data_IF_369125803475
#
_entry.id   IF_369125803475
#
_cell.length_a   1.000
_cell.length_b   1.000
_cell.length_c   1.000
_cell.angle_alpha   90.00
_cell.angle_beta   90.00
_cell.angle_gamma   90.00
#
_symmetry.space_group_name_H-M   'P 1'
#
loop_
_entity.id
_entity.type
_entity.pdbx_description
1 polymer ?
2 polymer ?
3 polymer ?
4 non-polymer ?
5 non-polymer ?
6 water ?
#
loop_
_entity_poly.entity_id
_entity_poly.type
_entity_poly.pdbx_seq_one_letter_code
_entity_poly.pdbx_strand_id
2 'polydeoxyribonucleotide' '(DA)(DG)(DG)(DA)(DC)(DC)(DOC)' ?
3 'polydeoxyribonucleotide' '(DT)(DC)(DT)(3DR)(DG)(DG)(DG)(DT)(DC)(DC)(DT)' ?
#
# COMPACT_ATOMS: atom_id res chain seq x y z
N UNK A 25 -22.42 9.70 13.91
CA UNK A 25 -21.22 9.13 13.22
C UNK A 25 -21.35 7.58 13.13
N UNK A 26 -22.40 7.12 12.42
CA UNK A 26 -22.55 5.69 12.06
C UNK A 26 -22.02 5.34 10.61
N UNK A 27 -22.79 5.64 9.55
CA UNK A 27 -22.47 5.20 8.17
C UNK A 27 -21.39 6.03 7.43
N UNK A 28 -20.41 5.37 6.86
CA UNK A 28 -19.29 6.06 6.26
C UNK A 28 -19.32 5.85 4.78
N UNK A 29 -18.70 6.80 4.08
CA UNK A 29 -18.35 6.68 2.67
C UNK A 29 -16.82 6.82 2.60
N UNK A 30 -16.18 5.73 2.20
CA UNK A 30 -14.75 5.63 2.11
C UNK A 30 -14.33 5.41 0.63
N UNK A 31 -13.31 6.10 0.19
CA UNK A 31 -12.65 5.75 -1.09
C UNK A 31 -11.23 5.14 -0.89
N UNK A 32 -10.89 4.12 -1.69
CA UNK A 32 -9.57 3.60 -1.73
C UNK A 32 -9.03 3.92 -3.14
N UNK A 33 -7.90 4.62 -3.21
CA UNK A 33 -7.30 4.98 -4.49
C UNK A 33 -6.07 4.10 -4.65
N UNK A 34 -5.92 3.49 -5.82
CA UNK A 34 -4.89 2.50 -5.96
C UNK A 34 -4.29 2.77 -7.34
N UNK A 35 -3.06 3.26 -7.41
CA UNK A 35 -2.53 3.68 -8.76
C UNK A 35 -2.20 2.48 -9.64
N UNK A 36 -2.22 2.66 -10.96
CA UNK A 36 -1.79 1.65 -11.92
C UNK A 36 -0.24 1.49 -11.98
N UNK A 37 0.22 0.27 -11.93
CA UNK A 37 1.60 -0.13 -12.11
C UNK A 37 2.53 1.01 -11.70
N UNK A 38 2.39 1.43 -10.45
CA UNK A 38 2.99 2.65 -9.98
C UNK A 38 4.46 2.90 -10.40
N UNK A 39 5.42 2.03 -10.07
CA UNK A 39 6.87 2.35 -10.42
C UNK A 39 7.00 2.47 -11.97
N UNK A 40 6.25 1.64 -12.69
CA UNK A 40 6.39 1.62 -14.16
C UNK A 40 5.83 2.91 -14.70
N UNK A 41 4.71 3.37 -14.13
CA UNK A 41 4.12 4.67 -14.51
C UNK A 41 5.12 5.79 -14.32
N UNK A 42 5.76 5.84 -13.16
CA UNK A 42 6.74 6.88 -12.93
C UNK A 42 7.88 6.75 -14.02
N UNK A 43 8.33 5.56 -14.30
CA UNK A 43 9.45 5.45 -15.28
C UNK A 43 9.00 5.86 -16.69
N UNK A 44 7.74 5.55 -17.06
CA UNK A 44 7.20 5.89 -18.39
C UNK A 44 7.04 7.39 -18.61
N UNK A 45 6.61 8.09 -17.57
CA UNK A 45 6.66 9.55 -17.52
C UNK A 45 8.08 10.11 -17.66
N UNK A 46 9.07 9.50 -17.00
CA UNK A 46 10.45 10.00 -17.07
C UNK A 46 11.06 9.83 -18.43
N UNK A 47 10.88 8.66 -19.01
CA UNK A 47 11.37 8.35 -20.32
C UNK A 47 10.22 7.96 -21.27
N UNK A 48 9.58 8.97 -21.90
CA UNK A 48 8.47 8.80 -22.83
C UNK A 48 8.68 7.71 -23.88
N UNK A 49 9.94 7.47 -24.26
CA UNK A 49 10.28 6.35 -25.19
C UNK A 49 9.90 4.94 -24.68
N UNK A 50 9.78 4.78 -23.36
CA UNK A 50 9.26 3.55 -22.74
C UNK A 50 7.73 3.36 -22.89
N UNK A 51 7.00 4.42 -23.27
CA UNK A 51 5.56 4.24 -23.53
C UNK A 51 5.28 3.23 -24.65
N UNK A 52 4.10 2.62 -24.60
CA UNK A 52 3.66 1.59 -25.60
C UNK A 52 4.64 0.40 -25.81
N UNK A 53 5.85 0.52 -25.23
CA UNK A 53 6.79 -0.58 -25.03
C UNK A 53 6.51 -1.34 -23.73
N UNK A 54 6.62 -2.67 -23.76
CA UNK A 54 6.50 -3.55 -22.60
C UNK A 54 7.64 -3.24 -21.63
N UNK A 55 7.31 -2.87 -20.37
CA UNK A 55 8.31 -2.35 -19.42
C UNK A 55 8.20 -3.03 -18.08
N UNK A 56 9.35 -3.42 -17.53
CA UNK A 56 9.47 -4.02 -16.23
C UNK A 56 10.42 -3.16 -15.42
N UNK A 57 10.15 -3.04 -14.12
CA UNK A 57 11.03 -2.30 -13.20
C UNK A 57 11.72 -3.42 -12.37
N UNK A 58 13.03 -3.41 -12.42
CA UNK A 58 13.83 -4.43 -11.81
C UNK A 58 14.46 -3.94 -10.51
N UNK A 59 14.50 -4.87 -9.56
CA UNK A 59 15.23 -4.69 -8.33
C UNK A 59 15.94 -6.00 -8.16
N UNK A 60 17.25 -5.99 -8.27
CA UNK A 60 18.01 -7.23 -8.11
C UNK A 60 17.50 -8.26 -9.14
N UNK A 61 17.10 -9.45 -8.71
CA UNK A 61 16.65 -10.48 -9.65
C UNK A 61 15.13 -10.45 -9.93
N UNK A 62 14.44 -9.48 -9.35
CA UNK A 62 12.97 -9.44 -9.39
C UNK A 62 12.47 -8.33 -10.34
N UNK A 63 11.43 -8.64 -11.10
CA UNK A 63 10.74 -7.65 -11.88
C UNK A 63 9.55 -7.27 -10.98
N UNK A 64 9.72 -6.17 -10.25
CA UNK A 64 8.88 -5.96 -9.09
C UNK A 64 7.50 -5.57 -9.61
N UNK A 65 7.47 -4.79 -10.69
CA UNK A 65 6.21 -4.48 -11.35
C UNK A 65 6.45 -4.28 -12.84
N UNK A 66 5.38 -4.16 -13.63
CA UNK A 66 5.54 -3.93 -15.10
C UNK A 66 4.29 -3.20 -15.60
N UNK A 67 4.42 -2.49 -16.72
CA UNK A 67 3.28 -1.77 -17.27
C UNK A 67 2.25 -2.74 -17.92
N UNK A 68 1.10 -2.22 -18.38
CA UNK A 68 0.04 -3.13 -18.82
C UNK A 68 0.34 -3.83 -20.17
N UNK A 69 1.19 -3.20 -20.97
CA UNK A 69 1.70 -3.78 -22.22
C UNK A 69 2.48 -5.07 -21.88
N UNK A 70 3.31 -5.02 -20.85
CA UNK A 70 4.03 -6.19 -20.37
C UNK A 70 3.12 -7.31 -19.79
N UNK A 71 2.06 -6.92 -19.09
CA UNK A 71 1.11 -7.92 -18.56
C UNK A 71 0.35 -8.66 -19.69
N UNK A 72 0.10 -7.98 -20.81
CA UNK A 72 -0.56 -8.62 -22.02
C UNK A 72 0.32 -9.71 -22.61
N UNK A 73 1.62 -9.54 -22.44
CA UNK A 73 2.61 -10.51 -22.90
C UNK A 73 3.00 -11.60 -21.90
N UNK A 74 2.26 -11.74 -20.80
CA UNK A 74 2.58 -12.78 -19.80
C UNK A 74 3.34 -12.33 -18.54
N UNK A 75 3.94 -11.14 -18.56
CA UNK A 75 4.79 -10.72 -17.41
C UNK A 75 3.88 -10.51 -16.17
N UNK A 76 4.21 -11.12 -15.04
CA UNK A 76 3.43 -10.86 -13.82
C UNK A 76 4.21 -10.01 -12.83
N UNK A 77 3.50 -9.35 -11.92
CA UNK A 77 4.08 -8.58 -10.83
C UNK A 77 4.86 -9.53 -9.92
N UNK A 78 6.03 -9.07 -9.50
CA UNK A 78 6.93 -9.90 -8.68
C UNK A 78 7.36 -11.23 -9.33
N UNK A 79 7.67 -11.20 -10.63
CA UNK A 79 8.22 -12.37 -11.36
C UNK A 79 9.74 -12.25 -11.42
N UNK A 80 10.52 -13.30 -11.19
CA UNK A 80 11.97 -13.07 -11.36
C UNK A 80 12.31 -12.79 -12.80
N UNK A 81 13.41 -12.08 -13.02
CA UNK A 81 13.87 -11.64 -14.34
C UNK A 81 13.95 -12.78 -15.36
N UNK A 82 14.42 -13.95 -14.94
CA UNK A 82 14.56 -15.09 -15.86
C UNK A 82 13.22 -15.50 -16.48
N UNK A 83 12.31 -16.01 -15.65
CA UNK A 83 10.94 -16.29 -16.04
C UNK A 83 10.33 -15.18 -16.91
N UNK A 84 10.66 -13.93 -16.59
CA UNK A 84 10.02 -12.78 -17.21
C UNK A 84 10.56 -12.51 -18.60
N UNK A 85 11.87 -12.66 -18.78
CA UNK A 85 12.45 -12.52 -20.10
C UNK A 85 12.24 -13.76 -21.02
N UNK A 86 12.00 -14.94 -20.44
CA UNK A 86 11.61 -16.12 -21.26
C UNK A 86 10.09 -16.26 -21.45
N UNK A 87 9.32 -15.40 -20.81
CA UNK A 87 7.92 -15.22 -21.18
C UNK A 87 7.84 -14.08 -22.18
N UNK A 88 8.76 -13.12 -22.03
CA UNK A 88 8.74 -11.95 -22.87
C UNK A 88 10.17 -11.49 -23.09
N UNK A 89 10.82 -12.00 -24.16
CA UNK A 89 12.22 -11.73 -24.53
C UNK A 89 12.51 -10.27 -24.83
N UNK A 90 11.54 -9.56 -25.40
CA UNK A 90 11.65 -8.14 -25.72
C UNK A 90 11.31 -7.15 -24.58
N UNK A 91 11.24 -7.64 -23.36
CA UNK A 91 10.91 -6.78 -22.21
C UNK A 91 11.97 -5.70 -21.91
N UNK A 92 11.63 -4.42 -22.01
CA UNK A 92 12.51 -3.36 -21.50
C UNK A 92 12.53 -3.37 -19.94
N UNK A 93 13.73 -3.47 -19.35
CA UNK A 93 13.91 -3.43 -17.89
C UNK A 93 14.56 -2.12 -17.44
N UNK A 94 13.99 -1.43 -16.46
CA UNK A 94 14.71 -0.26 -15.85
C UNK A 94 14.90 -0.57 -14.39
N UNK A 95 16.01 -0.05 -13.84
CA UNK A 95 16.34 -0.38 -12.49
C UNK A 95 15.49 0.42 -11.50
N UNK A 96 14.83 -0.23 -10.57
CA UNK A 96 13.99 0.51 -9.58
C UNK A 96 14.44 0.41 -8.14
N UNK A 97 15.76 0.23 -7.96
CA UNK A 97 16.31 0.03 -6.66
C UNK A 97 16.30 1.28 -5.80
N UNK A 98 16.46 2.45 -6.45
CA UNK A 98 16.47 3.75 -5.79
C UNK A 98 15.05 4.26 -5.86
N UNK A 99 14.41 4.40 -4.69
CA UNK A 99 13.02 4.69 -4.60
C UNK A 99 12.77 6.19 -4.61
N UNK A 100 13.82 7.02 -4.68
CA UNK A 100 13.63 8.46 -4.51
C UNK A 100 12.47 9.06 -5.28
N UNK A 101 12.47 8.86 -6.61
CA UNK A 101 11.45 9.45 -7.45
C UNK A 101 10.05 8.82 -7.16
N UNK A 102 10.01 7.54 -6.82
CA UNK A 102 8.67 6.91 -6.56
C UNK A 102 8.13 7.54 -5.27
N UNK A 103 9.02 7.67 -4.29
CA UNK A 103 8.63 8.20 -3.00
C UNK A 103 8.12 9.62 -3.18
N UNK A 104 8.87 10.43 -3.95
CA UNK A 104 8.41 11.81 -4.18
C UNK A 104 7.02 11.92 -4.83
N UNK A 105 6.80 11.14 -5.89
CA UNK A 105 5.50 11.17 -6.53
C UNK A 105 4.38 10.66 -5.58
N UNK A 106 4.71 9.66 -4.78
CA UNK A 106 3.75 9.07 -3.80
C UNK A 106 3.27 10.14 -2.82
N UNK A 107 4.16 11.00 -2.31
CA UNK A 107 3.68 12.06 -1.45
C UNK A 107 2.93 13.13 -2.22
N UNK A 108 3.30 13.38 -3.48
CA UNK A 108 2.49 14.33 -4.29
C UNK A 108 1.01 13.85 -4.40
N UNK A 109 0.83 12.55 -4.58
CA UNK A 109 -0.52 11.95 -4.67
C UNK A 109 -1.27 12.11 -3.36
N UNK A 110 -0.63 11.78 -2.26
CA UNK A 110 -1.28 11.92 -0.94
C UNK A 110 -1.66 13.35 -0.66
N UNK A 111 -0.75 14.30 -0.97
CA UNK A 111 -1.07 15.70 -0.72
C UNK A 111 -2.23 16.19 -1.56
N UNK A 112 -2.28 15.76 -2.82
CA UNK A 112 -3.37 16.21 -3.67
C UNK A 112 -4.68 15.67 -3.06
N UNK A 113 -4.66 14.43 -2.57
CA UNK A 113 -5.90 13.85 -1.95
C UNK A 113 -6.29 14.58 -0.67
N UNK A 114 -5.30 15.02 0.10
CA UNK A 114 -5.54 15.71 1.35
C UNK A 114 -6.26 17.02 1.15
N UNK A 115 -6.10 17.59 -0.05
CA UNK A 115 -6.70 18.83 -0.36
C UNK A 115 -8.22 18.67 -0.53
N UNK A 116 -8.67 17.48 -0.95
CA UNK A 116 -10.09 17.12 -0.95
C UNK A 116 -10.65 16.96 0.46
N UNK A 117 -10.06 16.10 1.28
CA UNK A 117 -10.44 15.99 2.69
C UNK A 117 -9.17 15.59 3.46
N UNK A 118 -8.95 16.18 4.65
CA UNK A 118 -7.66 16.06 5.24
C UNK A 118 -7.29 14.70 5.77
N UNK A 119 -8.25 13.84 6.01
CA UNK A 119 -7.89 12.59 6.71
C UNK A 119 -7.56 11.54 5.67
N UNK A 120 -6.26 11.41 5.36
CA UNK A 120 -5.87 10.50 4.29
C UNK A 120 -4.87 9.52 4.88
N UNK A 121 -5.14 8.24 4.69
CA UNK A 121 -4.25 7.19 5.15
C UNK A 121 -3.54 6.53 3.99
N UNK A 122 -2.22 6.48 4.06
CA UNK A 122 -1.43 5.82 3.04
C UNK A 122 -1.33 4.37 3.29
N UNK A 123 -1.17 3.58 2.22
CA UNK A 123 -0.81 2.18 2.46
C UNK A 123 0.17 1.83 1.40
N UNK A 124 1.44 1.65 1.80
CA UNK A 124 2.49 1.53 0.81
C UNK A 124 2.63 2.83 0.03
N UNK A 125 3.31 2.78 -1.12
CA UNK A 125 3.60 4.03 -1.81
C UNK A 125 2.51 4.37 -2.79
N UNK A 126 1.57 3.43 -3.04
CA UNK A 126 0.59 3.83 -4.05
C UNK A 126 -0.87 3.64 -3.79
N UNK A 127 -1.21 3.45 -2.52
CA UNK A 127 -2.63 3.34 -2.10
C UNK A 127 -2.91 4.39 -1.03
N UNK A 128 -4.09 5.03 -1.11
CA UNK A 128 -4.52 5.95 -0.05
C UNK A 128 -6.00 5.66 0.22
N UNK A 129 -6.46 5.87 1.46
CA UNK A 129 -7.85 5.82 1.79
C UNK A 129 -8.22 7.22 2.21
N UNK A 130 -9.40 7.65 1.82
CA UNK A 130 -9.91 8.92 2.30
C UNK A 130 -11.31 8.66 2.86
N UNK A 131 -11.62 9.30 4.00
CA UNK A 131 -12.93 9.22 4.58
C UNK A 131 -13.69 10.36 3.98
N UNK A 132 -14.63 10.06 3.09
CA UNK A 132 -15.38 11.12 2.43
C UNK A 132 -16.71 11.48 3.10
N UNK A 133 -16.98 10.89 4.26
CA UNK A 133 -18.33 10.96 4.80
C UNK A 133 -18.77 12.42 4.98
N UNK A 134 -17.87 13.24 5.56
CA UNK A 134 -18.21 14.66 5.80
C UNK A 134 -18.41 15.42 4.53
N UNK A 135 -17.53 15.21 3.57
CA UNK A 135 -17.65 15.83 2.24
C UNK A 135 -18.97 15.48 1.54
N UNK A 136 -19.33 14.20 1.58
CA UNK A 136 -20.59 13.72 0.93
C UNK A 136 -21.79 14.45 1.54
N UNK A 137 -21.84 14.49 2.86
CA UNK A 137 -22.93 15.12 3.57
C UNK A 137 -23.05 16.63 3.27
N UNK A 138 -21.94 17.34 3.25
CA UNK A 138 -21.97 18.73 2.89
C UNK A 138 -22.43 18.89 1.42
N UNK A 139 -22.03 18.01 0.52
CA UNK A 139 -22.55 18.13 -0.86
C UNK A 139 -24.06 17.92 -0.93
N UNK A 140 -24.58 16.96 -0.16
CA UNK A 140 -26.03 16.64 -0.18
C UNK A 140 -26.86 17.78 0.40
N UNK A 141 -26.39 18.41 1.47
CA UNK A 141 -27.10 19.53 2.02
C UNK A 141 -27.10 20.67 1.01
N UNK A 142 -26.18 20.67 0.04
CA UNK A 142 -26.18 21.71 -0.98
C UNK A 142 -27.24 21.56 -2.08
N UNK A 143 -27.63 20.33 -2.43
CA UNK A 143 -28.62 20.07 -3.50
C UNK A 143 -30.06 20.31 -3.07
N UNK A 144 -30.91 20.77 -3.99
CA UNK A 144 -32.33 20.94 -3.69
C UNK A 144 -33.11 19.61 -3.73
N UNK A 145 -34.31 19.64 -3.12
CA UNK A 145 -35.25 18.51 -3.09
C UNK A 145 -35.81 18.27 -4.49
N UNK A 146 -34.93 18.30 -5.50
CA UNK A 146 -35.37 18.09 -6.87
C UNK A 146 -34.23 17.41 -7.61
N UNK A 147 -33.07 18.05 -7.61
CA UNK A 147 -31.83 17.51 -8.22
C UNK A 147 -31.24 16.22 -7.57
N UNK A 148 -31.76 15.84 -6.39
CA UNK A 148 -31.47 14.57 -5.75
C UNK A 148 -31.86 13.36 -6.61
N UNK A 149 -32.94 13.52 -7.39
CA UNK A 149 -33.39 12.52 -8.34
C UNK A 149 -32.47 12.46 -9.57
N UNK A 150 -31.66 13.51 -9.80
CA UNK A 150 -30.69 13.52 -10.90
C UNK A 150 -29.28 12.99 -10.50
N UNK A 151 -29.12 12.55 -9.25
CA UNK A 151 -27.81 12.02 -8.79
C UNK A 151 -27.44 10.80 -9.62
N UNK A 152 -26.26 10.83 -10.22
CA UNK A 152 -25.88 9.66 -11.00
C UNK A 152 -24.51 9.12 -10.56
N UNK A 153 -24.27 7.87 -10.91
CA UNK A 153 -23.03 7.23 -10.59
C UNK A 153 -21.91 7.69 -11.56
N UNK A 154 -20.70 7.72 -11.06
CA UNK A 154 -19.56 7.82 -11.93
C UNK A 154 -18.75 6.55 -11.93
N UNK A 155 -18.62 5.92 -13.10
CA UNK A 155 -17.88 4.68 -13.24
C UNK A 155 -18.77 3.42 -13.00
N UNK A 156 -18.13 2.29 -12.71
CA UNK A 156 -18.85 0.99 -12.53
C UNK A 156 -19.62 0.86 -11.21
N UNK A 157 -20.74 0.13 -11.27
CA UNK A 157 -21.43 -0.31 -10.04
C UNK A 157 -21.12 -1.79 -9.88
N UNK A 158 -20.48 -2.15 -8.79
CA UNK A 158 -20.15 -3.58 -8.52
C UNK A 158 -21.39 -4.49 -8.75
N UNK A 159 -21.15 -5.61 -9.46
CA UNK A 159 -22.13 -6.65 -9.73
C UNK A 159 -23.32 -6.06 -10.49
N UNK A 160 -23.12 -4.92 -11.19
CA UNK A 160 -24.16 -4.33 -12.03
C UNK A 160 -25.44 -4.10 -11.19
N UNK A 161 -25.27 -3.78 -9.90
CA UNK A 161 -26.43 -3.71 -9.02
C UNK A 161 -27.32 -2.47 -9.33
N UNK A 162 -28.65 -2.65 -9.37
CA UNK A 162 -29.58 -1.52 -9.59
C UNK A 162 -29.47 -0.46 -8.54
N UNK A 163 -29.57 0.79 -8.97
CA UNK A 163 -29.51 1.84 -7.98
C UNK A 163 -30.93 2.17 -7.52
N UNK A 164 -31.10 2.43 -6.22
CA UNK A 164 -32.41 2.88 -5.73
C UNK A 164 -32.16 4.28 -5.26
N UNK A 165 -32.67 5.25 -6.03
CA UNK A 165 -32.51 6.67 -5.76
C UNK A 165 -33.24 7.18 -4.51
N UNK A 166 -34.17 6.38 -3.95
CA UNK A 166 -34.77 6.73 -2.69
C UNK A 166 -33.97 6.12 -1.51
N UNK A 167 -32.93 5.37 -1.80
CA UNK A 167 -32.14 4.75 -0.69
C UNK A 167 -31.02 5.74 -0.38
N UNK A 168 -31.09 6.36 0.80
CA UNK A 168 -30.10 7.35 1.19
C UNK A 168 -28.61 6.79 1.16
N UNK A 169 -28.40 5.49 1.40
CA UNK A 169 -27.06 4.90 1.44
C UNK A 169 -26.59 4.82 -0.01
N UNK A 170 -27.51 4.48 -0.92
CA UNK A 170 -27.18 4.49 -2.37
C UNK A 170 -26.79 5.94 -2.77
N UNK A 171 -27.63 6.92 -2.42
CA UNK A 171 -27.32 8.33 -2.80
C UNK A 171 -25.89 8.75 -2.32
N UNK A 172 -25.53 8.35 -1.08
CA UNK A 172 -24.28 8.86 -0.47
C UNK A 172 -23.07 8.23 -1.16
N UNK A 173 -23.21 6.93 -1.46
CA UNK A 173 -22.19 6.16 -2.22
C UNK A 173 -22.04 6.70 -3.62
N UNK A 174 -23.15 7.10 -4.27
CA UNK A 174 -23.00 7.71 -5.58
C UNK A 174 -22.30 9.05 -5.54
N UNK A 175 -22.62 9.91 -4.57
CA UNK A 175 -21.91 11.20 -4.41
C UNK A 175 -20.40 10.83 -4.14
N UNK A 176 -20.16 9.77 -3.35
CA UNK A 176 -18.75 9.25 -3.13
C UNK A 176 -18.10 8.85 -4.46
N UNK A 177 -18.82 8.17 -5.36
CA UNK A 177 -18.30 7.89 -6.71
C UNK A 177 -17.96 9.15 -7.52
N UNK A 178 -18.76 10.18 -7.41
CA UNK A 178 -18.45 11.45 -8.12
C UNK A 178 -17.17 12.08 -7.53
N UNK A 179 -17.04 12.12 -6.21
CA UNK A 179 -15.81 12.68 -5.59
C UNK A 179 -14.60 11.90 -6.09
N UNK A 180 -14.71 10.58 -6.09
CA UNK A 180 -13.65 9.72 -6.55
C UNK A 180 -13.22 10.00 -7.96
N UNK A 181 -14.21 10.18 -8.86
CA UNK A 181 -13.90 10.54 -10.28
C UNK A 181 -13.16 11.90 -10.35
N UNK A 182 -13.58 12.87 -9.52
CA UNK A 182 -12.86 14.17 -9.42
C UNK A 182 -11.39 13.99 -8.94
N UNK A 183 -11.18 13.14 -7.93
CA UNK A 183 -9.86 12.84 -7.46
C UNK A 183 -9.04 12.20 -8.60
N UNK A 184 -9.58 11.20 -9.31
CA UNK A 184 -8.78 10.56 -10.32
C UNK A 184 -8.46 11.51 -11.45
N UNK A 185 -9.43 12.40 -11.79
CA UNK A 185 -9.19 13.41 -12.84
C UNK A 185 -8.12 14.41 -12.41
N UNK A 186 -8.18 14.89 -11.18
CA UNK A 186 -7.14 15.77 -10.66
C UNK A 186 -5.74 15.10 -10.70
N UNK A 187 -5.66 13.81 -10.31
CA UNK A 187 -4.40 13.11 -10.32
C UNK A 187 -3.86 13.06 -11.69
N UNK A 188 -4.73 12.81 -12.66
CA UNK A 188 -4.27 12.73 -14.03
C UNK A 188 -3.84 14.14 -14.50
N UNK A 189 -4.70 15.13 -14.28
CA UNK A 189 -4.45 16.47 -14.81
C UNK A 189 -3.30 17.21 -14.13
N UNK A 190 -3.16 17.03 -12.82
CA UNK A 190 -2.09 17.66 -12.09
C UNK A 190 -0.76 16.89 -12.01
N UNK A 191 -0.78 15.55 -12.00
CA UNK A 191 0.46 14.77 -11.74
C UNK A 191 0.73 13.84 -12.88
N UNK A 192 -0.22 13.75 -13.82
CA UNK A 192 -0.05 12.83 -15.00
C UNK A 192 -0.24 11.33 -14.68
N UNK A 193 -0.87 10.99 -13.53
CA UNK A 193 -0.99 9.58 -13.10
C UNK A 193 -2.43 9.04 -13.21
N UNK A 194 -2.52 7.80 -13.66
CA UNK A 194 -3.77 7.11 -13.74
C UNK A 194 -3.85 6.12 -12.55
N UNK A 195 -5.08 5.80 -12.14
CA UNK A 195 -5.27 4.97 -10.96
C UNK A 195 -6.71 4.47 -10.94
N UNK A 196 -6.95 3.47 -10.11
CA UNK A 196 -8.32 2.96 -9.86
C UNK A 196 -8.79 3.50 -8.51
N UNK A 197 -10.10 3.54 -8.29
CA UNK A 197 -10.69 3.88 -7.01
C UNK A 197 -11.82 2.94 -6.70
N UNK A 198 -12.07 2.70 -5.43
CA UNK A 198 -13.26 1.92 -5.04
C UNK A 198 -13.95 2.67 -3.96
N UNK A 199 -15.28 2.77 -4.03
CA UNK A 199 -16.03 3.50 -3.02
C UNK A 199 -16.95 2.49 -2.29
N UNK A 200 -16.90 2.48 -0.95
CA UNK A 200 -17.70 1.58 -0.16
C UNK A 200 -17.91 2.15 1.25
N UNK A 201 -18.66 1.44 2.09
CA UNK A 201 -18.94 1.91 3.44
C UNK A 201 -17.85 1.67 4.50
N UNK A 202 -16.77 0.96 4.19
CA UNK A 202 -15.63 0.82 5.10
C UNK A 202 -14.34 0.54 4.29
N UNK A 203 -13.18 0.55 4.95
CA UNK A 203 -11.92 0.43 4.21
C UNK A 203 -11.71 -0.97 3.58
N UNK A 204 -12.01 -2.04 4.30
CA UNK A 204 -11.93 -3.38 3.75
C UNK A 204 -12.64 -3.42 2.40
N UNK A 205 -13.89 -3.02 2.37
CA UNK A 205 -14.69 -3.17 1.14
C UNK A 205 -14.23 -2.20 -0.02
N UNK A 206 -13.90 -0.96 0.35
CA UNK A 206 -13.35 -0.01 -0.64
C UNK A 206 -12.09 -0.59 -1.27
N UNK A 207 -11.23 -1.19 -0.46
CA UNK A 207 -10.00 -1.79 -0.99
C UNK A 207 -10.30 -3.05 -1.86
N UNK A 208 -11.21 -3.88 -1.42
CA UNK A 208 -11.58 -5.03 -2.26
C UNK A 208 -12.26 -4.56 -3.54
N UNK A 209 -13.09 -3.53 -3.47
CA UNK A 209 -13.85 -3.19 -4.68
C UNK A 209 -13.02 -2.36 -5.68
N UNK A 210 -11.98 -1.67 -5.20
CA UNK A 210 -11.13 -0.86 -6.11
C UNK A 210 -10.46 -1.62 -7.21
N UNK A 211 -10.16 -2.88 -6.97
CA UNK A 211 -9.47 -3.74 -7.93
C UNK A 211 -10.42 -4.48 -8.92
N UNK A 212 -11.73 -4.33 -8.80
CA UNK A 212 -12.67 -5.11 -9.69
C UNK A 212 -12.50 -4.79 -11.22
N UNK A 213 -12.34 -3.52 -11.54
CA UNK A 213 -12.07 -3.07 -12.93
C UNK A 213 -10.78 -2.32 -12.96
N UNK A 214 -9.81 -2.89 -13.67
CA UNK A 214 -8.47 -2.31 -13.80
C UNK A 214 -8.06 -2.50 -15.23
N UNK A 215 -7.13 -1.65 -15.76
CA UNK A 215 -6.55 -0.41 -15.14
C UNK A 215 -7.43 0.79 -15.23
N UNK A 216 -7.04 1.83 -14.46
CA UNK A 216 -7.61 3.18 -14.63
C UNK A 216 -9.15 3.19 -14.74
N UNK A 217 -9.83 2.67 -13.73
CA UNK A 217 -11.29 2.66 -13.68
C UNK A 217 -11.73 2.75 -12.22
N UNK A 218 -13.02 2.88 -11.96
CA UNK A 218 -13.50 2.95 -10.58
C UNK A 218 -14.78 2.22 -10.45
N UNK A 219 -15.02 1.70 -9.24
CA UNK A 219 -16.23 0.90 -8.98
C UNK A 219 -16.77 1.30 -7.61
N UNK A 220 -18.11 1.31 -7.50
CA UNK A 220 -18.72 1.57 -6.22
C UNK A 220 -19.47 0.35 -5.79
N UNK A 221 -19.43 0.11 -4.47
CA UNK A 221 -20.08 -1.01 -3.86
C UNK A 221 -21.36 -0.58 -3.13
N UNK A 222 -22.55 -0.97 -3.63
CA UNK A 222 -23.79 -0.81 -2.85
C UNK A 222 -23.92 -1.93 -1.78
N UNK A 223 -24.57 -1.63 -0.62
CA UNK A 223 -24.55 -2.55 0.53
C UNK A 223 -25.09 -3.99 0.15
N UNK A 224 -26.05 -4.03 -0.76
CA UNK A 224 -26.73 -5.31 -1.09
C UNK A 224 -25.77 -6.24 -1.75
N UNK A 225 -24.64 -5.76 -2.28
CA UNK A 225 -23.71 -6.69 -3.05
C UNK A 225 -22.50 -7.09 -2.22
N UNK A 226 -22.51 -6.67 -0.96
CA UNK A 226 -21.38 -6.96 -0.05
C UNK A 226 -21.06 -8.45 0.14
N UNK A 227 -22.07 -9.29 0.46
CA UNK A 227 -21.79 -10.74 0.43
C UNK A 227 -21.24 -11.25 -0.95
N UNK A 228 -21.77 -10.77 -2.07
CA UNK A 228 -21.31 -11.20 -3.38
C UNK A 228 -19.77 -10.88 -3.52
N UNK A 229 -19.40 -9.66 -3.13
CA UNK A 229 -17.98 -9.29 -3.22
C UNK A 229 -17.10 -10.16 -2.31
N UNK A 230 -17.52 -10.35 -1.07
CA UNK A 230 -16.72 -11.13 -0.11
C UNK A 230 -16.58 -12.59 -0.59
N UNK A 231 -17.67 -13.14 -1.14
CA UNK A 231 -17.67 -14.55 -1.55
C UNK A 231 -17.01 -14.68 -2.89
N UNK A 232 -16.79 -13.56 -3.63
CA UNK A 232 -16.03 -13.64 -4.88
C UNK A 232 -14.54 -14.02 -4.67
N UNK A 233 -14.05 -13.78 -3.46
CA UNK A 233 -12.64 -14.21 -3.08
C UNK A 233 -12.47 -15.76 -3.13
N UNK A 234 -11.31 -16.24 -3.55
CA UNK A 234 -11.10 -17.68 -3.60
C UNK A 234 -10.33 -18.29 -2.46
N UNK A 235 -9.71 -17.45 -1.65
CA UNK A 235 -9.12 -17.93 -0.40
C UNK A 235 -8.98 -16.78 0.61
N UNK A 236 -9.06 -17.13 1.89
CA UNK A 236 -9.12 -16.15 2.95
C UNK A 236 -7.85 -15.26 2.98
N UNK A 237 -6.78 -15.67 2.32
CA UNK A 237 -5.54 -14.86 2.25
C UNK A 237 -5.78 -13.60 1.46
N UNK A 238 -6.86 -13.60 0.69
CA UNK A 238 -7.15 -12.47 -0.14
C UNK A 238 -7.76 -11.39 0.71
N UNK A 239 -8.11 -11.71 1.95
CA UNK A 239 -8.73 -10.69 2.78
C UNK A 239 -7.57 -9.79 3.37
N UNK A 240 -7.57 -8.49 3.03
CA UNK A 240 -6.58 -7.56 3.58
C UNK A 240 -6.66 -7.70 5.12
N UNK A 241 -5.54 -8.00 5.73
CA UNK A 241 -5.57 -8.25 7.16
C UNK A 241 -5.22 -9.68 7.54
N UNK A 242 -5.59 -10.64 6.70
CA UNK A 242 -5.19 -12.03 6.94
C UNK A 242 -3.89 -12.29 6.17
N UNK A 243 -2.76 -12.41 6.86
CA UNK A 243 -1.47 -12.60 6.14
C UNK A 243 -0.97 -14.03 5.92
N UNK A 244 0.31 -14.16 5.58
CA UNK A 244 0.94 -15.47 5.27
C UNK A 244 0.82 -16.41 6.46
N UNK A 245 1.16 -15.93 7.65
CA UNK A 245 1.05 -16.78 8.81
C UNK A 245 -0.37 -17.11 9.25
N UNK A 246 -1.29 -16.18 9.23
CA UNK A 246 -2.64 -16.49 9.74
C UNK A 246 -3.39 -17.44 8.84
N UNK A 247 -3.28 -17.22 7.52
CA UNK A 247 -3.72 -18.14 6.48
C UNK A 247 -3.17 -19.55 6.67
N UNK A 248 -1.88 -19.69 6.96
CA UNK A 248 -1.32 -21.02 7.23
C UNK A 248 -1.98 -21.64 8.45
N UNK A 249 -2.11 -20.88 9.55
CA UNK A 249 -2.88 -21.34 10.69
C UNK A 249 -4.31 -21.76 10.35
N UNK A 250 -5.08 -20.91 9.62
CA UNK A 250 -6.50 -21.19 9.36
C UNK A 250 -6.64 -22.46 8.61
N UNK A 251 -5.74 -22.67 7.66
CA UNK A 251 -5.73 -23.91 6.94
C UNK A 251 -5.63 -25.08 7.90
N UNK A 252 -4.55 -25.09 8.66
CA UNK A 252 -4.35 -26.18 9.63
C UNK A 252 -5.70 -26.52 10.24
N UNK A 253 -6.56 -25.50 10.44
CA UNK A 253 -7.89 -25.74 11.03
C UNK A 253 -9.00 -26.26 10.10
N UNK A 254 -8.68 -26.59 8.84
CA UNK A 254 -9.70 -26.83 7.82
C UNK A 254 -10.43 -25.59 7.24
N UNK A 255 -9.96 -24.37 7.55
CA UNK A 255 -10.59 -23.14 7.01
C UNK A 255 -9.93 -22.67 5.72
N UNK A 256 -10.66 -22.78 4.61
CA UNK A 256 -10.12 -22.40 3.31
C UNK A 256 -10.90 -21.32 2.54
N UNK A 257 -12.24 -21.37 2.52
CA UNK A 257 -13.07 -20.37 1.84
C UNK A 257 -13.43 -19.26 2.77
N UNK A 258 -13.90 -18.14 2.25
CA UNK A 258 -14.42 -17.08 3.14
C UNK A 258 -15.61 -17.64 3.97
N UNK A 259 -16.51 -18.41 3.32
CA UNK A 259 -17.58 -19.05 4.05
C UNK A 259 -17.15 -19.97 5.22
N UNK A 260 -16.13 -20.78 5.00
CA UNK A 260 -15.55 -21.60 6.11
C UNK A 260 -15.22 -20.71 7.30
N UNK A 261 -14.59 -19.58 6.99
CA UNK A 261 -14.25 -18.65 8.05
C UNK A 261 -15.50 -18.05 8.73
N UNK A 262 -16.51 -17.66 7.96
CA UNK A 262 -17.74 -17.03 8.45
C UNK A 262 -18.49 -17.99 9.39
N UNK A 263 -18.54 -19.26 9.03
CA UNK A 263 -19.24 -20.25 9.83
C UNK A 263 -18.41 -20.95 10.93
N UNK A 264 -17.11 -20.68 11.04
CA UNK A 264 -16.29 -21.50 11.94
C UNK A 264 -16.53 -21.05 13.40
N UNK A 265 -16.28 -21.97 14.36
CA UNK A 265 -16.58 -21.73 15.79
C UNK A 265 -15.83 -20.53 16.32
N UNK A 266 -16.59 -19.51 16.78
CA UNK A 266 -15.83 -18.37 17.37
C UNK A 266 -14.89 -18.78 18.54
N UNK A 267 -15.33 -19.71 19.37
CA UNK A 267 -14.58 -20.12 20.54
C UNK A 267 -13.23 -20.78 20.20
N UNK A 268 -13.25 -21.64 19.18
CA UNK A 268 -12.08 -22.41 18.76
C UNK A 268 -11.10 -21.44 18.13
N UNK A 269 -11.64 -20.54 17.30
CA UNK A 269 -10.85 -19.47 16.70
C UNK A 269 -10.20 -18.57 17.79
N UNK A 270 -10.98 -18.21 18.81
CA UNK A 270 -10.48 -17.35 19.92
C UNK A 270 -9.29 -18.00 20.61
N UNK A 271 -9.48 -19.26 21.01
CA UNK A 271 -8.51 -19.96 21.83
C UNK A 271 -7.48 -20.71 20.96
N UNK A 272 -7.08 -20.07 19.88
CA UNK A 272 -6.21 -20.67 18.89
C UNK A 272 -5.38 -19.57 18.18
N UNK A 273 -5.97 -18.37 17.99
CA UNK A 273 -5.36 -17.19 17.35
C UNK A 273 -5.24 -15.97 18.25
N UNK A 274 -5.71 -16.11 19.49
CA UNK A 274 -5.79 -15.01 20.42
C UNK A 274 -7.17 -14.43 20.19
N UNK A 275 -7.72 -13.77 21.22
CA UNK A 275 -9.02 -13.13 21.05
C UNK A 275 -8.93 -12.01 20.02
N UNK A 276 -7.81 -11.29 20.05
CA UNK A 276 -7.63 -10.14 19.16
C UNK A 276 -7.68 -10.55 17.68
N UNK A 277 -6.83 -11.50 17.28
CA UNK A 277 -6.74 -11.83 15.88
C UNK A 277 -8.11 -12.43 15.46
N UNK A 278 -8.68 -13.27 16.33
CA UNK A 278 -9.84 -14.10 16.00
C UNK A 278 -11.11 -13.30 15.73
N UNK A 279 -11.43 -12.38 16.63
CA UNK A 279 -12.69 -11.67 16.52
C UNK A 279 -12.57 -10.61 15.42
N UNK A 280 -11.36 -10.19 15.12
CA UNK A 280 -11.26 -9.19 14.06
C UNK A 280 -11.37 -9.83 12.64
N UNK A 281 -10.64 -10.92 12.43
CA UNK A 281 -10.66 -11.59 11.14
C UNK A 281 -11.99 -12.24 10.82
N UNK A 282 -12.74 -12.62 11.85
CA UNK A 282 -14.00 -13.21 11.62
C UNK A 282 -14.97 -12.16 11.14
N UNK A 283 -14.91 -11.00 11.76
CA UNK A 283 -15.65 -9.85 11.28
C UNK A 283 -15.32 -9.52 9.80
N UNK A 284 -14.03 -9.49 9.46
CA UNK A 284 -13.61 -9.21 8.10
C UNK A 284 -14.28 -10.21 7.14
N UNK A 285 -14.44 -11.48 7.60
CA UNK A 285 -15.00 -12.51 6.73
C UNK A 285 -16.44 -12.22 6.37
N UNK A 286 -17.11 -11.44 7.23
CA UNK A 286 -18.43 -10.91 6.89
C UNK A 286 -18.48 -9.61 6.03
N UNK A 287 -17.35 -9.02 5.69
CA UNK A 287 -17.37 -7.66 5.10
C UNK A 287 -17.40 -6.53 6.12
N UNK A 288 -17.23 -6.84 7.42
CA UNK A 288 -17.40 -5.84 8.51
C UNK A 288 -16.07 -5.36 8.94
N UNK A 289 -15.96 -4.06 9.20
CA UNK A 289 -14.59 -3.51 9.45
C UNK A 289 -14.83 -2.12 9.93
N UNK A 290 -14.76 -1.92 11.28
CA UNK A 290 -14.97 -0.59 11.83
C UNK A 290 -13.68 0.30 11.92
N UNK A 291 -12.54 -0.16 11.42
CA UNK A 291 -11.30 0.61 11.65
C UNK A 291 -11.43 1.93 10.92
N UNK A 292 -11.03 3.02 11.62
CA UNK A 292 -11.07 4.39 11.07
C UNK A 292 -9.95 4.61 10.04
N UNK A 293 -10.18 5.56 9.14
CA UNK A 293 -9.14 5.97 8.22
C UNK A 293 -8.26 6.88 9.11
N UNK A 294 -6.96 6.58 9.21
CA UNK A 294 -6.06 7.34 10.13
C UNK A 294 -5.22 8.32 9.29
N UNK A 295 -5.12 9.54 9.75
CA UNK A 295 -4.27 10.55 9.08
C UNK A 295 -2.84 10.08 9.14
N UNK A 296 -2.26 9.76 8.02
CA UNK A 296 -0.85 9.29 8.04
C UNK A 296 0.14 10.43 8.34
N UNK A 297 -0.09 11.59 7.74
CA UNK A 297 0.85 12.72 7.99
C UNK A 297 2.27 12.34 7.54
N UNK A 298 3.30 12.94 8.19
CA UNK A 298 4.68 12.66 7.87
C UNK A 298 5.08 11.28 8.30
N UNK A 299 6.09 10.69 7.63
CA UNK A 299 6.50 9.35 7.94
C UNK A 299 7.07 9.26 9.37
N UNK A 300 6.96 8.07 9.95
CA UNK A 300 7.48 7.70 11.25
C UNK A 300 8.90 7.17 11.24
N UNK A 301 9.42 6.80 10.07
CA UNK A 301 10.77 6.34 9.95
C UNK A 301 11.29 6.62 8.55
N UNK A 302 12.61 6.52 8.36
CA UNK A 302 13.25 6.78 7.09
C UNK A 302 14.31 5.69 7.05
N UNK A 303 14.25 4.80 6.06
CA UNK A 303 15.32 3.83 5.95
C UNK A 303 15.79 3.60 4.53
N UNK A 304 16.95 2.96 4.39
CA UNK A 304 17.48 2.54 3.12
C UNK A 304 18.19 1.23 3.34
N UNK A 305 18.26 0.48 2.25
CA UNK A 305 18.58 -0.91 2.28
C UNK A 305 19.57 -1.23 1.18
N UNK A 306 20.36 -2.26 1.48
CA UNK A 306 21.24 -2.84 0.46
C UNK A 306 21.40 -4.35 0.59
N UNK A 307 21.11 -5.01 -0.51
CA UNK A 307 21.07 -6.42 -0.66
C UNK A 307 22.30 -6.87 -1.49
N UNK A 308 22.78 -8.07 -1.21
CA UNK A 308 23.98 -8.56 -1.87
C UNK A 308 24.09 -9.96 -1.32
N UNK A 309 23.94 -10.98 -2.18
CA UNK A 309 23.86 -12.35 -1.65
C UNK A 309 25.21 -13.04 -1.48
N UNK A 310 25.61 -13.14 -0.20
CA UNK A 310 26.89 -13.66 0.33
C UNK A 310 27.96 -12.57 0.55
N UNK A 311 27.65 -11.33 0.17
CA UNK A 311 28.69 -10.27 0.01
C UNK A 311 29.18 -9.56 1.25
N UNK A 312 28.48 -9.76 2.39
CA UNK A 312 28.92 -9.11 3.62
C UNK A 312 29.81 -10.06 4.42
N UNK A 313 31.12 -9.98 4.16
CA UNK A 313 32.20 -10.77 4.82
C UNK A 313 32.16 -10.78 6.37
N UNK A 314 31.66 -9.67 6.96
CA UNK A 314 31.52 -9.39 8.42
C UNK A 314 32.69 -8.55 8.95
N UNK A 315 33.01 -7.42 8.29
CA UNK A 315 34.13 -6.49 8.70
C UNK A 315 34.54 -5.55 7.58
N UNK A 316 34.94 -6.13 6.45
CA UNK A 316 35.24 -5.31 5.29
C UNK A 316 34.10 -4.26 4.98
N UNK A 317 32.85 -4.62 5.24
CA UNK A 317 31.72 -3.81 4.73
C UNK A 317 31.04 -2.89 5.78
N UNK A 318 31.44 -1.62 5.71
CA UNK A 318 30.91 -0.50 6.50
C UNK A 318 30.94 0.68 5.56
N UNK A 319 31.83 0.59 4.57
CA UNK A 319 31.76 1.45 3.39
C UNK A 319 30.27 1.53 2.90
N UNK A 320 29.60 0.36 2.95
CA UNK A 320 28.18 0.21 2.61
C UNK A 320 27.32 1.03 3.56
N UNK A 321 27.70 1.00 4.85
CA UNK A 321 26.96 1.67 5.92
C UNK A 321 27.08 3.18 5.76
N UNK A 322 28.28 3.63 5.45
CA UNK A 322 28.55 5.01 5.05
C UNK A 322 27.71 5.47 3.86
N UNK A 323 27.61 4.65 2.82
CA UNK A 323 26.69 4.93 1.70
C UNK A 323 25.22 5.07 2.16
N UNK A 324 24.71 4.06 2.88
CA UNK A 324 23.31 4.11 3.38
C UNK A 324 23.09 5.43 4.16
N UNK A 325 24.06 5.75 5.05
CA UNK A 325 24.02 6.99 5.83
C UNK A 325 23.93 8.30 5.03
N UNK A 326 24.77 8.41 4.01
CA UNK A 326 24.90 9.65 3.27
C UNK A 326 23.58 10.01 2.58
N UNK A 327 22.95 9.01 1.97
CA UNK A 327 21.62 9.15 1.42
C UNK A 327 20.60 9.53 2.50
N UNK A 328 20.57 8.75 3.57
CA UNK A 328 19.60 9.01 4.60
C UNK A 328 19.69 10.42 5.17
N UNK A 329 20.93 10.88 5.45
CA UNK A 329 21.16 12.20 6.05
C UNK A 329 20.52 13.35 5.27
N UNK A 330 20.66 13.27 3.96
CA UNK A 330 20.00 14.20 3.05
C UNK A 330 18.44 14.16 3.14
N UNK A 331 17.88 12.99 3.41
CA UNK A 331 16.41 12.85 3.43
C UNK A 331 15.84 13.36 4.77
N UNK A 332 16.43 12.84 5.87
CA UNK A 332 16.08 13.08 7.26
C UNK A 332 16.24 14.56 7.60
N UNK A 333 17.26 15.17 6.99
CA UNK A 333 17.44 16.63 6.93
C UNK A 333 16.20 17.32 6.33
N UNK A 334 16.15 17.33 4.98
CA UNK A 334 15.02 17.78 4.15
C UNK A 334 13.65 17.88 4.85
N UNK A 335 13.39 16.95 5.77
CA UNK A 335 12.06 16.81 6.35
C UNK A 335 11.68 17.93 7.34
N UNK A 336 12.68 18.48 8.04
CA UNK A 336 12.43 19.58 9.00
C UNK A 336 12.58 19.15 10.44
N UNK A 337 11.79 18.16 10.84
CA UNK A 337 11.94 17.43 12.10
C UNK A 337 13.25 16.64 12.13
N UNK A 338 13.59 16.16 13.32
CA UNK A 338 14.82 15.39 13.50
C UNK A 338 14.62 14.05 14.22
N UNK A 339 15.39 13.03 13.82
CA UNK A 339 15.29 11.72 14.43
C UNK A 339 16.14 11.63 15.70
N UNK A 340 15.60 10.95 16.70
CA UNK A 340 16.24 10.79 17.98
C UNK A 340 16.67 9.35 18.20
N UNK A 341 16.44 8.46 17.23
CA UNK A 341 16.92 7.09 17.37
C UNK A 341 17.58 6.65 16.07
N UNK A 342 18.58 5.76 16.16
CA UNK A 342 19.14 5.12 14.97
C UNK A 342 19.08 3.61 15.19
N UNK A 343 18.92 2.89 14.08
CA UNK A 343 18.92 1.45 14.13
C UNK A 343 19.71 0.87 12.97
N UNK A 344 20.35 -0.27 13.23
CA UNK A 344 21.10 -1.05 12.24
C UNK A 344 20.48 -2.41 12.11
N UNK A 345 20.23 -2.81 10.85
CA UNK A 345 19.57 -4.07 10.57
C UNK A 345 20.51 -4.90 9.71
N UNK A 346 20.56 -6.20 10.00
CA UNK A 346 21.30 -7.16 9.18
C UNK A 346 20.47 -8.42 8.93
N UNK A 347 20.86 -9.15 7.88
CA UNK A 347 20.42 -10.54 7.67
C UNK A 347 21.66 -11.44 7.41
N UNK A 348 21.59 -12.74 7.72
CA UNK A 348 22.75 -13.62 7.55
C UNK A 348 22.44 -14.87 6.69
N UNK A 349 23.49 -15.56 6.17
CA UNK A 349 23.33 -16.57 5.09
C UNK A 349 22.90 -17.96 5.58
N UNK A 350 23.10 -18.98 4.70
CA UNK A 350 23.15 -20.44 5.05
C UNK A 350 22.06 -21.37 4.44
N UNK A 351 20.97 -21.60 5.16
CA UNK A 351 19.84 -22.41 4.67
C UNK A 351 18.55 -21.57 4.76
N UNK A 352 17.43 -22.13 4.28
CA UNK A 352 16.18 -21.37 4.09
C UNK A 352 15.38 -20.99 5.36
N UNK A 353 16.10 -20.67 6.46
CA UNK A 353 15.55 -20.18 7.74
C UNK A 353 14.61 -18.98 7.55
N UNK A 354 13.44 -19.26 6.96
CA UNK A 354 12.51 -18.30 6.26
C UNK A 354 12.23 -16.88 6.84
N UNK A 355 12.33 -16.70 8.16
CA UNK A 355 12.37 -15.35 8.77
C UNK A 355 13.56 -15.23 9.76
N UNK A 356 14.04 -14.00 9.94
CA UNK A 356 15.23 -13.75 10.76
C UNK A 356 16.19 -12.70 10.20
N UNK A 357 15.82 -11.44 10.39
CA UNK A 357 16.76 -10.33 10.30
C UNK A 357 17.15 -9.99 11.76
N UNK A 358 18.24 -9.24 11.95
CA UNK A 358 18.60 -8.76 13.30
C UNK A 358 18.90 -7.26 13.32
N UNK A 359 18.57 -6.62 14.44
CA UNK A 359 18.77 -5.17 14.62
C UNK A 359 19.30 -4.78 16.02
N UNK A 360 20.12 -3.73 16.05
CA UNK A 360 20.57 -3.04 17.28
C UNK A 360 20.19 -1.61 17.14
N UNK A 361 19.53 -1.12 18.19
CA UNK A 361 19.02 0.22 18.23
C UNK A 361 19.71 0.95 19.38
N UNK A 362 20.04 2.24 19.19
CA UNK A 362 20.37 3.14 20.32
C UNK A 362 19.97 4.60 20.05
N UNK A 363 19.71 5.40 21.13
CA UNK A 363 19.48 6.84 20.96
C UNK A 363 20.65 7.50 20.26
N UNK A 364 20.37 8.61 19.61
CA UNK A 364 21.34 9.45 18.93
C UNK A 364 21.74 10.54 19.92
N UNK A 365 23.07 10.82 20.08
CA UNK A 365 23.38 11.82 21.13
C UNK A 365 22.79 13.21 20.79
N UNK A 366 22.38 13.97 21.81
CA UNK A 366 21.77 15.30 21.56
C UNK A 366 22.73 16.31 20.88
N UNK A 367 24.04 16.23 21.21
CA UNK A 367 25.08 16.97 20.47
C UNK A 367 24.95 16.70 18.95
N UNK A 368 24.87 15.42 18.61
CA UNK A 368 24.88 14.99 17.19
C UNK A 368 23.56 15.19 16.44
N UNK A 369 22.46 15.50 17.15
CA UNK A 369 21.22 15.89 16.47
C UNK A 369 21.38 17.26 15.80
N UNK A 370 21.62 18.31 16.60
CA UNK A 370 21.96 19.62 16.06
C UNK A 370 23.12 19.59 15.05
N UNK A 379 28.58 15.87 10.65
CA UNK A 379 27.40 14.98 11.10
C UNK A 379 27.71 13.49 10.88
N UNK A 380 28.41 13.24 9.78
CA UNK A 380 28.67 11.89 9.30
C UNK A 380 29.52 11.05 10.25
N UNK A 381 30.72 11.54 10.56
CA UNK A 381 31.73 10.71 11.22
C UNK A 381 31.14 10.21 12.59
N UNK A 382 30.53 11.09 13.36
CA UNK A 382 30.07 10.56 14.63
C UNK A 382 28.92 9.52 14.40
N UNK A 383 28.15 9.70 13.32
CA UNK A 383 27.03 8.77 13.03
C UNK A 383 27.54 7.40 12.59
N UNK A 384 28.52 7.43 11.64
CA UNK A 384 29.28 6.26 11.17
C UNK A 384 29.80 5.44 12.36
N UNK A 385 30.40 6.15 13.34
CA UNK A 385 30.94 5.45 14.46
C UNK A 385 29.89 4.91 15.43
N UNK A 386 28.73 5.61 15.61
CA UNK A 386 27.69 4.99 16.45
C UNK A 386 27.32 3.65 15.79
N UNK A 387 27.08 3.74 14.46
CA UNK A 387 26.73 2.59 13.60
C UNK A 387 27.71 1.40 13.71
N UNK A 388 29.00 1.68 13.45
CA UNK A 388 30.03 0.65 13.62
C UNK A 388 30.03 -0.13 14.95
N UNK A 389 29.77 0.55 16.08
CA UNK A 389 29.77 -0.15 17.37
C UNK A 389 28.55 -1.07 17.46
N UNK A 390 27.38 -0.48 17.12
CA UNK A 390 26.16 -1.26 16.92
C UNK A 390 26.39 -2.50 15.99
N UNK A 391 27.07 -2.29 14.87
CA UNK A 391 27.54 -3.37 14.01
C UNK A 391 28.32 -4.45 14.85
N UNK A 392 29.31 -3.96 15.63
CA UNK A 392 30.16 -4.88 16.41
C UNK A 392 29.35 -5.65 17.46
N UNK A 393 28.24 -5.08 17.91
CA UNK A 393 27.39 -5.76 18.88
C UNK A 393 26.78 -7.08 18.35
N UNK A 394 26.73 -7.21 16.99
CA UNK A 394 25.90 -8.20 16.30
C UNK A 394 26.59 -9.47 15.85
N UNK A 404 24.46 -10.62 3.78
CA UNK A 404 23.56 -10.46 2.62
C UNK A 404 22.77 -9.14 2.59
N UNK A 405 22.50 -8.55 3.75
CA UNK A 405 21.70 -7.31 3.83
C UNK A 405 22.19 -6.40 4.95
N UNK A 406 22.46 -5.15 4.56
CA UNK A 406 22.61 -4.05 5.49
C UNK A 406 21.56 -2.96 5.22
N UNK A 407 20.86 -2.53 6.29
CA UNK A 407 20.14 -1.26 6.25
C UNK A 407 20.27 -0.38 7.49
N UNK A 408 20.08 0.90 7.24
CA UNK A 408 19.96 1.86 8.32
C UNK A 408 18.57 2.51 8.33
N UNK A 409 18.06 2.76 9.53
CA UNK A 409 16.77 3.33 9.75
C UNK A 409 16.86 4.40 10.82
N UNK A 410 16.46 5.63 10.48
CA UNK A 410 16.22 6.68 11.48
C UNK A 410 14.78 6.63 11.89
N UNK A 411 14.51 6.66 13.20
CA UNK A 411 13.15 6.79 13.71
C UNK A 411 13.03 7.67 14.97
N UNK A 412 11.83 7.70 15.57
CA UNK A 412 11.59 8.44 16.81
C UNK A 412 11.90 9.90 16.48
N UNK A 413 11.23 10.40 15.43
CA UNK A 413 11.31 11.75 14.92
C UNK A 413 10.51 12.67 15.84
N UNK A 414 11.01 13.90 15.96
CA UNK A 414 10.43 14.87 16.88
C UNK A 414 10.45 16.26 16.28
#
# INVERSE_FOLDING_TARGET
MELADVGAAASSQGVHDQVLPTPNASSRVIVHVDLDCFYAQVEMISNPELKDKPLGVQQKYLVVTCNYEARKLGVKKLMNVRDAKEKCPQLVLVNGEDLTRYREMSYKVTELLEEFSPVVERLGFDENFVDLTEMVEKRLQQLQSDELSAVTVSGHVYNNQSINLLDVLHIRLLVGSQIAAEMREAMYNQLGLTGCAGVASNKLLAKLVSGVFKPNQQTVLLPESCQHLIHSLNHIKEIPGIGYKTAKCLEALGINSVRDLQTFSPKILEKELGISVAQRIQKLSFGEDNSPVILSGPPQSFSEEDSFKKCSSEVEAKNKIEELLASLLNRVCQDGRKPHTVRLIIRRYSSEKHYGRESRQCPIPSHVIQKLGTGNYDVMTPMVDILMKLFRNMVNVKMPFHLTLLSVCFCNLKALNTAK
#
